data_IF_420512189109
#
_entry.id   IF_420512189109
#
_cell.length_a   1.000
_cell.length_b   1.000
_cell.length_c   1.000
_cell.angle_alpha   90.00
_cell.angle_beta   90.00
_cell.angle_gamma   90.00
#
_symmetry.space_group_name_H-M   'P 1'
#
loop_
_entity.id
_entity.type
_entity.pdbx_description
1 polymer ?
#
# COMPACT_ATOMS: atom_id res chain seq x y z
N UNK A 1 24.81 -15.58 -49.76
CA UNK A 1 24.20 -15.10 -48.60
C UNK A 1 22.56 -15.46 -48.14
N UNK A 2 22.01 -16.35 -47.30
CA UNK A 2 20.98 -17.00 -47.53
C UNK A 2 19.74 -16.25 -46.42
N UNK A 3 18.56 -16.58 -47.38
CA UNK A 3 17.56 -15.83 -46.91
C UNK A 3 16.75 -15.79 -45.85
N UNK A 4 17.00 -16.93 -44.97
CA UNK A 4 16.57 -17.22 -43.33
C UNK A 4 17.49 -16.10 -42.66
N UNK A 5 19.01 -15.92 -42.61
CA UNK A 5 19.68 -15.01 -41.83
C UNK A 5 18.43 -13.48 -42.07
N UNK A 6 17.74 -12.90 -42.95
CA UNK A 6 17.53 -11.87 -43.52
C UNK A 6 16.64 -11.40 -42.86
N UNK A 7 15.47 -12.78 -42.88
CA UNK A 7 14.18 -12.73 -41.88
C UNK A 7 14.20 -12.49 -40.40
N UNK A 8 15.06 -13.93 -39.85
CA UNK A 8 15.70 -13.35 -38.32
C UNK A 8 15.99 -12.35 -37.81
N UNK A 9 17.04 -11.36 -38.61
CA UNK A 9 17.61 -9.82 -38.43
C UNK A 9 16.20 -9.13 -38.69
N UNK A 10 15.44 -8.97 -39.66
CA UNK A 10 14.15 -8.37 -40.02
C UNK A 10 13.22 -8.60 -38.69
N UNK A 11 12.89 -9.81 -38.35
CA UNK A 11 12.09 -9.94 -37.40
C UNK A 11 12.95 -9.53 -35.62
N UNK A 12 13.62 -9.52 -35.33
CA UNK A 12 14.48 -8.92 -34.38
C UNK A 12 14.55 -7.33 -34.28
N UNK A 13 14.56 -6.44 -35.83
CA UNK A 13 14.57 -5.55 -35.68
C UNK A 13 13.10 -5.03 -35.88
N UNK A 14 12.14 -5.71 -35.98
CA UNK A 14 10.72 -5.28 -35.46
C UNK A 14 10.38 -5.10 -34.50
N UNK A 15 10.49 -5.79 -33.82
CA UNK A 15 10.74 -6.41 -32.54
C UNK A 15 11.20 -4.76 -31.24
N UNK A 16 12.02 -4.64 -32.12
CA UNK A 16 13.09 -3.63 -31.02
C UNK A 16 12.71 -2.39 -31.54
N UNK A 17 11.39 -1.79 -32.84
CA UNK A 17 11.06 -0.88 -33.14
C UNK A 17 9.84 -0.98 -33.06
N UNK A 18 9.17 -2.12 -32.58
CA UNK A 18 7.70 -1.84 -31.51
C UNK A 18 7.66 -1.56 -30.36
N UNK A 19 9.22 -2.16 -29.23
CA UNK A 19 9.56 -2.05 -28.23
C UNK A 19 9.81 -0.28 -28.05
N UNK A 20 10.41 0.18 -28.81
CA UNK A 20 10.76 1.66 -28.58
C UNK A 20 9.69 2.47 -28.82
N UNK A 21 8.71 2.48 -30.01
CA UNK A 21 7.22 2.69 -30.33
C UNK A 21 6.57 2.96 -29.15
N UNK A 22 6.09 2.00 -28.55
CA UNK A 22 5.31 1.36 -27.47
C UNK A 22 6.04 2.10 -25.85
N UNK A 23 7.57 2.01 -25.57
CA UNK A 23 8.14 2.82 -24.84
C UNK A 23 7.90 4.23 -24.98
N UNK A 24 7.84 5.17 -25.82
CA UNK A 24 7.78 6.24 -26.31
C UNK A 24 5.97 6.54 -26.00
N UNK A 25 5.14 6.19 -26.46
CA UNK A 25 3.86 6.07 -25.97
C UNK A 25 3.66 5.96 -24.74
N UNK A 26 4.15 5.49 -23.61
CA UNK A 26 4.23 4.85 -22.13
C UNK A 26 4.74 6.13 -22.05
N UNK A 27 5.64 6.76 -21.74
CA UNK A 27 6.18 8.05 -21.45
C UNK A 27 5.52 9.26 -21.98
N UNK A 28 4.94 9.37 -22.95
CA UNK A 28 4.02 10.27 -23.39
C UNK A 28 2.59 10.64 -22.43
N UNK A 29 1.98 9.06 -22.28
CA UNK A 29 0.68 9.07 -21.67
C UNK A 29 0.87 8.44 -20.48
N UNK A 30 1.53 8.66 -20.09
CA UNK A 30 1.74 8.38 -17.92
C UNK A 30 1.40 9.50 -17.22
N UNK A 31 0.38 9.42 -16.13
CA UNK A 31 0.90 10.58 -15.16
C UNK A 31 2.19 10.69 -14.26
N UNK A 32 2.85 9.66 -14.39
CA UNK A 32 4.56 9.49 -13.95
C UNK A 32 5.46 11.24 -13.73
N UNK A 33 5.71 11.85 -12.92
CA UNK A 33 5.95 13.26 -13.52
C UNK A 33 7.53 13.17 -14.06
N UNK A 34 8.10 13.48 -14.71
CA UNK A 34 9.31 13.29 -15.18
C UNK A 34 9.60 12.43 -16.26
N UNK A 35 8.35 11.66 -16.67
CA UNK A 35 9.35 10.71 -17.69
C UNK A 35 9.01 11.16 -19.03
N UNK A 36 7.93 12.15 -18.89
CA UNK A 36 7.84 13.36 -20.53
C UNK A 36 9.11 13.53 -21.36
N UNK A 37 9.86 14.18 -20.06
CA UNK A 37 11.36 14.41 -20.48
C UNK A 37 12.17 13.53 -20.55
N UNK A 38 12.20 12.53 -20.31
CA UNK A 38 12.54 11.12 -20.75
C UNK A 38 12.48 10.55 -22.02
N UNK A 39 11.59 10.72 -22.40
CA UNK A 39 10.96 9.92 -23.91
C UNK A 39 11.17 11.24 -25.27
N UNK A 40 11.93 12.25 -24.62
CA UNK A 40 12.27 13.50 -25.64
C UNK A 40 13.47 13.06 -26.25
N UNK A 41 13.95 13.57 -27.96
CA UNK A 41 15.10 13.30 -28.34
C UNK A 41 16.37 14.28 -27.83
N UNK A 42 16.68 14.84 -26.79
CA UNK A 42 17.37 15.64 -26.53
C UNK A 42 18.31 14.61 -25.19
N UNK A 43 19.47 13.62 -25.76
CA UNK A 43 20.01 13.42 -24.86
C UNK A 43 20.63 13.74 -23.98
N UNK A 44 21.13 14.73 -23.87
CA UNK A 44 21.69 15.33 -22.23
C UNK A 44 20.30 15.14 -21.15
N UNK A 45 19.19 16.04 -21.19
CA UNK A 45 18.30 16.28 -20.72
C UNK A 45 17.62 14.67 -20.14
N UNK A 46 17.58 13.98 -21.09
CA UNK A 46 16.81 12.20 -20.82
C UNK A 46 18.14 11.64 -19.91
N UNK A 47 19.47 12.05 -19.80
CA UNK A 47 20.09 11.57 -18.75
C UNK A 47 20.04 12.01 -17.10
N UNK A 48 19.51 13.64 -17.32
CA UNK A 48 19.64 14.28 -15.91
C UNK A 48 18.35 13.89 -15.59
N UNK A 49 16.86 13.65 -16.20
CA UNK A 49 15.51 13.75 -15.79
C UNK A 49 15.85 11.57 -15.37
N UNK A 50 16.14 11.09 -16.16
CA UNK A 50 16.71 9.58 -15.31
C UNK A 50 17.29 9.30 -14.35
N UNK A 51 18.34 10.49 -14.21
CA UNK A 51 19.27 10.61 -12.64
C UNK A 51 18.07 10.95 -11.69
N UNK A 52 17.85 11.58 -11.59
CA UNK A 52 16.92 12.68 -10.93
C UNK A 52 15.39 12.00 -10.83
N UNK A 53 14.63 10.78 -11.70
CA UNK A 53 13.60 9.60 -11.50
C UNK A 53 14.16 8.56 -10.34
N UNK A 54 15.87 8.27 -10.96
CA UNK A 54 16.09 7.21 -10.58
C UNK A 54 16.73 7.56 -9.13
N UNK A 55 17.20 8.81 -8.40
CA UNK A 55 17.23 9.22 -7.48
C UNK A 55 16.10 9.17 -6.38
N UNK A 56 14.86 9.71 -6.52
CA UNK A 56 13.79 10.00 -6.28
C UNK A 56 13.25 8.10 -6.00
N UNK A 57 12.96 7.56 -6.90
CA UNK A 57 13.03 6.11 -6.53
C UNK A 57 13.38 5.34 -5.34
N UNK A 58 14.53 5.74 -5.31
CA UNK A 58 15.66 5.13 -4.45
C UNK A 58 15.21 5.76 -2.93
N UNK A 59 15.09 7.30 -2.79
CA UNK A 59 14.90 7.48 -1.72
C UNK A 59 13.49 7.43 -1.27
N UNK A 60 12.36 7.38 -2.12
CA UNK A 60 11.40 6.63 -1.88
C UNK A 60 11.15 5.03 -1.23
N UNK A 61 12.14 4.65 -1.42
CA UNK A 61 12.23 3.22 -1.58
C UNK A 61 12.83 3.17 -0.11
N UNK A 62 13.15 3.93 0.17
CA UNK A 62 14.22 4.01 1.80
C UNK A 62 13.16 4.42 2.50
N UNK A 63 12.50 5.89 2.73
CA UNK A 63 11.57 6.09 3.31
C UNK A 63 10.18 4.75 3.32
N UNK A 64 9.67 4.39 2.57
CA UNK A 64 8.89 3.03 2.83
C UNK A 64 9.57 2.19 3.43
N UNK A 65 10.31 1.51 3.32
CA UNK A 65 11.09 0.39 4.02
C UNK A 65 10.96 0.72 5.47
N UNK A 66 11.45 2.22 6.21
CA UNK A 66 11.70 2.75 7.23
C UNK A 66 10.04 2.79 8.06
N UNK A 67 9.41 3.49 6.74
CA UNK A 67 7.91 3.86 7.72
C UNK A 67 7.52 2.06 8.08
N UNK A 68 7.32 1.45 7.13
CA UNK A 68 7.11 -0.01 7.20
C UNK A 68 7.69 -0.95 8.56
N UNK A 69 8.99 -0.88 8.13
CA UNK A 69 9.73 -1.31 9.67
C UNK A 69 9.05 -0.64 11.23
N UNK A 70 8.68 0.49 10.67
CA UNK A 70 8.25 1.53 12.10
C UNK A 70 6.74 0.76 12.35
N UNK A 71 6.05 0.98 11.02
CA UNK A 71 4.34 0.10 11.49
C UNK A 71 5.14 -1.17 11.60
N UNK A 72 5.66 -2.24 11.63
CA UNK A 72 5.73 -3.55 11.92
C UNK A 72 6.22 -3.66 13.65
N UNK A 73 6.86 -2.72 13.79
CA UNK A 73 7.57 -2.75 14.71
C UNK A 73 6.78 -1.83 16.29
N UNK A 74 6.08 -1.02 15.68
CA UNK A 74 5.30 -0.46 16.36
C UNK A 74 4.27 -0.76 17.08
N UNK A 75 3.89 -1.61 18.39
CA UNK A 75 2.67 -1.95 18.98
C UNK A 75 1.70 -0.78 18.85
N UNK A 76 0.01 -1.41 18.64
CA UNK A 76 -1.03 -0.10 18.69
C UNK A 76 -0.84 0.28 19.91
N UNK A 77 -0.34 2.00 19.64
CA UNK A 77 -0.69 2.58 21.07
C UNK A 77 -1.71 2.76 21.19
N UNK A 78 -2.74 2.11 22.38
CA UNK A 78 -4.04 2.94 23.24
C UNK A 78 -3.66 2.90 23.84
N UNK A 79 -4.25 4.32 23.43
CA UNK A 79 -4.00 5.75 24.60
C UNK A 79 -5.34 4.80 25.67
N UNK A 80 -4.89 4.40 26.52
CA UNK A 80 -6.17 3.95 27.48
C UNK A 80 -6.38 5.26 28.11
N UNK A 81 -7.57 6.20 28.13
CA UNK A 81 -8.22 7.58 28.36
C UNK A 81 -8.45 7.21 29.94
N UNK A 82 -7.73 7.30 31.19
CA UNK A 82 -8.33 6.90 31.98
C UNK A 82 -9.53 7.95 32.04
N UNK A 83 -10.79 7.00 32.04
CA UNK A 83 -12.07 8.28 32.69
C UNK A 83 -11.76 7.90 34.05
N UNK A 84 -11.18 8.82 34.67
CA UNK A 84 -11.33 9.12 36.12
C UNK A 84 -12.12 10.21 36.33
N UNK A 85 -13.27 10.32 35.85
CA UNK A 85 -14.48 11.13 36.35
C UNK A 85 -14.47 11.35 37.73
N UNK A 86 -15.03 12.48 38.04
CA UNK A 86 -15.14 12.68 39.75
C UNK A 86 -16.14 12.00 40.11
N UNK A 87 -16.01 10.76 41.09
CA UNK A 87 -17.02 10.00 41.60
C UNK A 87 -18.55 10.59 41.74
N UNK A 88 -18.68 11.79 41.46
CA UNK A 88 -19.96 12.62 41.65
C UNK A 88 -20.93 12.51 40.17
N UNK A 89 -19.89 12.10 39.18
CA UNK A 89 -20.69 11.99 37.69
C UNK A 89 -20.62 10.00 37.32
N UNK A 90 -20.25 9.51 38.28
CA UNK A 90 -20.09 8.13 37.41
C UNK A 90 -21.60 7.83 37.28
N UNK A 91 -21.99 6.93 36.62
CA UNK A 91 -23.48 6.57 36.49
C UNK A 91 -23.32 5.07 37.19
N UNK A 92 -24.47 4.93 37.91
CA UNK A 92 -24.33 3.38 38.79
C UNK A 92 -24.63 2.53 37.53
N UNK A 93 -24.10 1.19 37.44
CA UNK A 93 -24.66 0.44 36.90
C UNK A 93 -25.67 -0.04 36.89
N UNK A 94 -26.67 -0.94 35.23
CA UNK A 94 -27.57 -1.63 36.23
C UNK A 94 -27.02 -3.31 36.88
N UNK A 95 -27.87 -3.36 38.25
CA UNK A 95 -27.32 -4.75 38.92
C UNK A 95 -28.27 -5.81 38.94
N UNK A 96 -27.89 -6.78 38.42
CA UNK A 96 -28.68 -7.70 38.32
C UNK A 96 -28.46 -8.85 38.92
N UNK A 97 -29.61 -9.02 40.19
CA UNK A 97 -28.91 -9.87 40.87
C UNK A 97 -29.99 -11.51 40.39
N UNK A 98 -29.53 -12.44 40.17
CA UNK A 98 -30.25 -13.81 40.39
C UNK A 98 -30.12 -14.56 40.68
N UNK A 99 -31.18 -14.99 41.60
CA UNK A 99 -30.94 -16.47 42.31
C UNK A 99 -30.00 -17.36 41.28
N UNK A 100 -29.76 -18.12 42.78
CA UNK A 100 -28.63 -19.38 42.23
C UNK A 100 -29.68 -20.98 41.98
N UNK A 101 -31.03 -20.68 42.56
CA UNK A 101 -31.53 -21.48 42.85
C UNK A 101 -32.70 -21.28 41.68
N UNK A 102 -32.71 -22.09 40.76
CA UNK A 102 -33.33 -22.33 39.48
C UNK A 102 -34.58 -22.51 39.02
N UNK A 103 -35.28 -22.91 40.40
CA UNK A 103 -36.66 -23.67 40.63
C UNK A 103 -36.72 -23.25 41.99
N UNK A 104 -38.41 -23.04 42.19
CA UNK A 104 -39.05 -22.35 43.65
C UNK A 104 -39.32 -23.99 44.07
N UNK A 105 -38.79 -24.74 45.21
CA UNK A 105 -38.84 -26.06 45.55
C UNK A 105 -40.37 -25.81 45.79
N UNK A 106 -41.57 -25.07 46.36
CA UNK A 106 -42.49 -24.61 46.47
C UNK A 106 -43.67 -24.88 45.11
N UNK A 107 -42.69 -24.58 43.90
CA UNK A 107 -43.49 -24.83 42.88
C UNK A 107 -43.74 -26.39 42.48
N UNK A 108 -42.67 -27.00 42.78
CA UNK A 108 -42.07 -28.57 42.18
C UNK A 108 -43.23 -29.55 42.93
N UNK A 109 -43.11 -28.83 44.04
CA UNK A 109 -44.54 -29.92 45.45
C UNK A 109 -46.03 -29.55 44.87
N UNK A 110 -46.33 -29.29 43.91
CA UNK A 110 -47.57 -28.55 43.40
C UNK A 110 -48.05 -29.20 42.18
N UNK A 111 -47.27 -30.46 42.01
CA UNK A 111 -47.62 -30.93 40.64
C UNK A 111 -47.17 -32.39 41.14
#
# INVERSE_FOLDING_TARGET
MNSRCLKECCSQQILLIMISSSWREYCEQTSLHGWFYIGSDKSIWRIIWLLIVAASIGIASIFIYEAVEDFTKSTVVTTIYSTTVPLSEVYFPAVTICNINQALENILLIN
#
